data_IF_255142635830
#
_entry.id   IF_255142635830
#
_cell.length_a   1.000
_cell.length_b   1.000
_cell.length_c   1.000
_cell.angle_alpha   90.00
_cell.angle_beta   90.00
_cell.angle_gamma   90.00
#
_symmetry.space_group_name_H-M   'P 1'
#
loop_
_entity.id
_entity.type
_entity.pdbx_description
1 polymer ?
#
# COMPACT_ATOMS: atom_id res chain seq x y z
N UNK A 1 -14.67 -26.61 -19.25
CA UNK A 1 -13.62 -25.86 -19.72
C UNK A 1 -13.09 -27.35 -20.80
N UNK A 2 -12.54 -26.32 -21.90
CA UNK A 2 -11.84 -27.40 -22.83
C UNK A 2 -10.14 -27.11 -22.44
N UNK A 3 -9.14 -28.19 -22.63
CA UNK A 3 -7.89 -27.98 -22.99
C UNK A 3 -7.48 -26.62 -23.52
N UNK A 4 -8.10 -26.79 -24.45
CA UNK A 4 -7.18 -25.47 -24.81
C UNK A 4 -7.66 -24.02 -24.31
N UNK A 5 -9.12 -23.86 -23.64
CA UNK A 5 -9.37 -22.83 -22.92
C UNK A 5 -8.97 -22.87 -21.54
N UNK A 6 -8.43 -23.75 -20.90
CA UNK A 6 -7.42 -23.73 -19.78
C UNK A 6 -6.37 -22.99 -20.32
N UNK A 7 -5.24 -24.01 -21.05
CA UNK A 7 -4.37 -23.28 -21.54
C UNK A 7 -4.13 -22.05 -21.50
N UNK A 8 -4.78 -20.67 -22.76
CA UNK A 8 -5.27 -19.62 -22.71
C UNK A 8 -5.42 -18.66 -21.43
N UNK A 9 -6.38 -19.36 -20.71
CA UNK A 9 -6.34 -18.68 -19.13
C UNK A 9 -4.82 -18.94 -18.35
N UNK A 10 -4.02 -19.95 -18.75
CA UNK A 10 -2.99 -19.83 -17.63
C UNK A 10 -1.78 -18.73 -18.00
N UNK A 11 -1.87 -18.81 -19.61
CA UNK A 11 -1.10 -17.98 -20.57
C UNK A 11 -1.58 -16.08 -19.85
N UNK A 12 -2.83 -15.98 -20.16
CA UNK A 12 -3.02 -14.74 -19.64
C UNK A 12 -2.77 -14.28 -18.02
N UNK A 13 -3.07 -15.14 -17.44
CA UNK A 13 -2.17 -15.11 -16.02
C UNK A 13 -0.94 -14.87 -16.05
N UNK A 14 -0.29 -15.72 -16.68
CA UNK A 14 1.60 -15.58 -16.52
C UNK A 14 1.59 -14.06 -17.11
N UNK A 15 0.86 -13.70 -18.45
CA UNK A 15 1.35 -12.21 -19.28
C UNK A 15 1.10 -11.42 -18.12
N UNK A 16 -0.41 -11.50 -17.20
CA UNK A 16 -0.69 -10.31 -16.18
C UNK A 16 0.24 -10.52 -15.15
N UNK A 17 0.71 -11.30 -15.11
CA UNK A 17 1.80 -11.36 -13.53
C UNK A 17 2.99 -10.79 -13.99
N UNK A 18 3.91 -11.10 -15.36
CA UNK A 18 4.63 -10.01 -15.62
C UNK A 18 4.80 -8.64 -16.08
N UNK A 19 3.40 -8.25 -15.90
CA UNK A 19 3.26 -6.58 -15.87
C UNK A 19 3.43 -6.03 -14.83
N UNK A 20 4.88 -4.86 -14.93
CA UNK A 20 4.70 -3.97 -13.98
C UNK A 20 3.18 -3.46 -12.69
N UNK A 21 3.75 -3.18 -12.08
CA UNK A 21 2.72 -2.64 -10.81
C UNK A 21 2.67 -1.33 -11.55
N UNK A 22 1.25 -0.48 -11.19
CA UNK A 22 0.69 0.71 -12.05
C UNK A 22 0.06 0.68 -13.30
N UNK A 23 0.37 -0.91 -13.75
CA UNK A 23 0.23 -0.89 -15.07
C UNK A 23 -1.45 -1.20 -15.19
N UNK A 24 -2.52 -0.54 -16.14
CA UNK A 24 -3.94 -0.59 -15.75
C UNK A 24 -4.12 -2.00 -16.45
N UNK A 25 -5.02 -2.69 -16.56
CA UNK A 25 -5.62 -3.78 -17.03
C UNK A 25 -6.70 -4.09 -17.44
N UNK A 26 -7.07 -3.55 -19.05
CA UNK A 26 -7.88 -3.92 -19.84
C UNK A 26 -8.96 -4.58 -19.51
N UNK A 27 -10.22 -4.59 -19.58
CA UNK A 27 -11.39 -5.15 -19.09
C UNK A 27 -11.23 -6.35 -19.95
N UNK A 28 -10.83 -6.49 -21.46
CA UNK A 28 -10.62 -7.86 -22.20
C UNK A 28 -9.72 -8.86 -21.99
N UNK A 29 -8.33 -8.06 -20.63
CA UNK A 29 -7.37 -9.32 -20.48
C UNK A 29 -7.54 -9.30 -19.16
N UNK A 30 -9.21 -9.32 -18.31
CA UNK A 30 -9.15 -10.05 -17.60
C UNK A 30 -10.77 -11.03 -17.32
N UNK A 31 -11.01 -11.15 -18.80
CA UNK A 31 -12.24 -12.06 -18.96
C UNK A 31 -11.56 -13.29 -18.64
N UNK A 32 -12.36 -14.21 -18.33
CA UNK A 32 -12.35 -15.71 -17.99
C UNK A 32 -11.27 -15.55 -16.51
N UNK A 33 -10.86 -14.57 -16.37
CA UNK A 33 -9.02 -14.70 -15.09
C UNK A 33 -10.33 -15.04 -14.01
N UNK A 34 -9.71 -15.75 -12.98
CA UNK A 34 -9.68 -15.92 -11.03
C UNK A 34 -9.19 -14.55 -10.98
N UNK A 35 -9.65 -13.71 -10.05
CA UNK A 35 -8.79 -12.76 -10.04
C UNK A 35 -7.86 -13.05 -8.74
N UNK A 36 -8.48 -14.11 -7.95
CA UNK A 36 -7.24 -14.58 -6.78
C UNK A 36 -6.11 -14.94 -7.61
N UNK A 37 -5.93 -15.14 -8.63
CA UNK A 37 -4.07 -15.72 -9.07
C UNK A 37 -3.47 -14.40 -9.40
N UNK A 38 -4.01 -13.34 -9.30
CA UNK A 38 -3.18 -12.17 -9.61
C UNK A 38 -2.85 -11.59 -7.89
N UNK A 39 -3.40 -11.77 -6.97
CA UNK A 39 -3.25 -11.96 -5.97
C UNK A 39 -2.25 -12.90 -4.99
N UNK A 40 -0.84 -12.38 -4.72
CA UNK A 40 -0.21 -13.46 -4.56
C UNK A 40 1.12 -12.90 -3.40
N UNK A 41 1.62 -13.91 -3.09
CA UNK A 41 2.86 -13.42 -2.21
C UNK A 41 4.21 -13.94 -2.49
N UNK A 42 5.26 -13.65 -2.82
CA UNK A 42 6.76 -14.00 -2.97
C UNK A 42 7.57 -13.59 -1.58
N UNK A 43 8.74 -14.99 -1.48
CA UNK A 43 9.74 -14.04 -0.92
C UNK A 43 10.35 -12.90 -1.33
N UNK A 44 11.10 -12.40 -0.78
CA UNK A 44 12.43 -11.30 -1.63
C UNK A 44 13.35 -11.53 -2.16
N UNK A 45 13.18 -11.99 -3.60
CA UNK A 45 14.39 -12.46 -4.71
C UNK A 45 15.00 -11.64 -4.89
N UNK A 46 16.41 -11.79 -6.09
CA UNK A 46 17.50 -10.91 -5.86
C UNK A 46 17.06 -9.80 -7.24
N UNK A 47 16.18 -9.98 -7.92
CA UNK A 47 15.01 -9.18 -8.91
C UNK A 47 14.73 -7.70 -8.05
N UNK A 48 14.24 -8.18 -6.94
CA UNK A 48 13.29 -7.17 -5.41
C UNK A 48 14.35 -6.60 -4.79
N UNK A 49 15.53 -7.31 -4.54
CA UNK A 49 16.93 -6.59 -4.14
C UNK A 49 17.49 -5.55 -4.56
N UNK A 50 17.67 -5.96 -6.25
CA UNK A 50 17.92 -4.82 -6.68
C UNK A 50 17.05 -3.60 -6.86
N UNK A 51 16.00 -3.63 -6.73
CA UNK A 51 15.06 -2.54 -6.87
C UNK A 51 15.28 -1.82 -5.22
N UNK A 52 15.33 -2.19 -4.22
CA UNK A 52 15.35 -2.10 -2.94
C UNK A 52 16.00 -1.22 -2.19
N UNK A 53 17.24 -2.28 -2.61
CA UNK A 53 19.20 -1.90 -2.09
C UNK A 53 19.52 -0.21 -2.35
N UNK A 54 19.79 0.16 -1.21
CA UNK A 54 19.72 1.72 -1.28
C UNK A 54 19.40 2.31 -1.22
N UNK A 55 18.05 2.55 -1.28
CA UNK A 55 16.87 2.65 -1.41
C UNK A 55 16.21 2.59 -0.13
N UNK A 56 14.99 1.91 0.02
CA UNK A 56 13.93 1.98 0.84
C UNK A 56 14.41 0.92 1.70
N UNK A 57 15.56 -0.19 1.32
CA UNK A 57 16.38 -1.00 2.58
C UNK A 57 17.79 -0.53 2.24
N UNK A 58 18.11 0.52 3.22
CA UNK A 58 19.29 0.96 3.22
C UNK A 58 20.61 -0.05 4.15
N UNK A 59 21.73 -0.05 3.81
CA UNK A 59 22.89 -0.23 4.19
C UNK A 59 22.72 -0.59 6.01
N UNK A 60 22.22 0.00 6.53
CA UNK A 60 21.87 -0.25 7.66
C UNK A 60 20.81 -1.21 8.06
N UNK A 61 19.67 -1.07 7.51
CA UNK A 61 18.40 -1.63 7.35
C UNK A 61 18.63 -3.27 8.62
N UNK A 62 18.06 -3.40 9.20
CA UNK A 62 18.47 -4.75 10.17
C UNK A 62 17.20 -5.79 10.25
N UNK A 63 16.22 -5.17 9.21
CA UNK A 63 15.54 -6.07 9.03
C UNK A 63 15.90 -7.34 8.05
N UNK A 64 15.90 -8.81 8.60
CA UNK A 64 16.24 -9.82 7.36
C UNK A 64 15.12 -10.02 6.20
N UNK A 65 16.14 -9.76 5.19
CA UNK A 65 14.64 -10.38 3.31
C UNK A 65 14.05 -11.15 4.05
N UNK A 66 14.43 -12.53 5.04
CA UNK A 66 13.32 -13.43 5.20
C UNK A 66 11.97 -12.93 5.84
N UNK A 67 12.31 -11.81 6.91
CA UNK A 67 11.32 -11.74 7.66
C UNK A 67 10.22 -10.61 6.73
N UNK A 68 10.76 -10.04 5.41
CA UNK A 68 10.00 -9.52 3.97
C UNK A 68 9.42 -10.58 3.27
N UNK A 69 8.33 -9.79 2.67
CA UNK A 69 7.39 -10.54 1.79
C UNK A 69 6.82 -9.40 0.68
N UNK A 70 7.19 -9.94 -0.61
CA UNK A 70 6.71 -8.87 -1.58
C UNK A 70 5.40 -9.56 -1.81
N UNK A 71 4.57 -8.25 -2.25
CA UNK A 71 2.70 -9.01 -2.31
C UNK A 71 2.81 -8.29 -3.47
N UNK A 72 1.73 -9.29 -4.31
CA UNK A 72 1.36 -8.58 -5.11
C UNK A 72 -0.44 -8.42 -5.59
N UNK A 73 -0.84 -7.25 -6.30
CA UNK A 73 -2.57 -7.13 -5.88
C UNK A 73 -2.78 -6.34 -6.70
N UNK A 74 -4.71 -6.32 -7.22
CA UNK A 74 -5.23 -5.88 -7.64
C UNK A 74 -5.52 -4.67 -6.68
N UNK A 75 -6.01 -3.47 -7.29
CA UNK A 75 -6.44 -2.26 -6.77
C UNK A 75 -7.73 -1.77 -7.81
N UNK A 76 -8.54 -0.74 -7.37
CA UNK A 76 -9.84 0.07 -8.59
C UNK A 76 -8.72 1.55 -8.04
N UNK A 77 -8.60 2.40 -9.22
CA UNK A 77 -8.19 3.44 -9.18
C UNK A 77 -9.24 4.54 -9.21
N UNK A 78 -9.01 5.80 -8.91
CA UNK A 78 -9.87 6.72 -9.55
C UNK A 78 -10.83 6.90 -10.52
N UNK A 79 -10.25 6.24 -11.78
CA UNK A 79 -11.40 6.21 -12.77
C UNK A 79 -12.05 5.00 -12.36
N UNK A 80 -12.22 4.21 -11.40
CA UNK A 80 -12.80 2.64 -11.22
C UNK A 80 -11.85 1.19 -12.61
N UNK A 81 -10.67 1.91 -12.49
CA UNK A 81 -10.17 0.61 -13.86
C UNK A 81 -9.53 -0.35 -13.03
N UNK A 82 -8.86 -1.46 -13.38
CA UNK A 82 -8.07 -2.25 -12.46
C UNK A 82 -7.07 -2.23 -12.64
N UNK A 83 -5.84 -1.80 -11.98
CA UNK A 83 -4.77 -1.36 -11.57
C UNK A 83 -3.90 -2.49 -11.00
N UNK A 84 -2.58 -2.69 -11.24
CA UNK A 84 -1.81 -3.55 -10.82
C UNK A 84 -1.35 -3.17 -9.77
N UNK A 85 -1.00 -3.65 -7.97
CA UNK A 85 -0.42 -2.99 -7.24
C UNK A 85 0.96 -3.88 -6.55
N UNK A 86 1.73 -3.13 -5.73
CA UNK A 86 2.70 -3.59 -5.35
C UNK A 86 3.39 -3.45 -4.06
N UNK A 87 3.38 -4.02 -2.50
CA UNK A 87 3.96 -3.67 -1.99
C UNK A 87 5.04 -4.91 -1.30
N UNK A 88 6.04 -4.17 -0.24
CA UNK A 88 7.03 -5.25 0.63
C UNK A 88 6.35 -4.92 2.11
N UNK A 89 6.28 -5.95 2.78
CA UNK A 89 5.32 -6.60 4.21
C UNK A 89 6.04 -6.87 5.05
N UNK A 90 6.04 -7.07 6.26
CA UNK A 90 6.24 -8.62 7.13
C UNK A 90 5.68 -9.89 6.89
N UNK A 91 6.52 -10.67 6.97
CA UNK A 91 5.60 -12.13 6.39
C UNK A 91 4.69 -12.59 7.75
N UNK A 92 5.14 -11.80 8.77
CA UNK A 92 3.92 -12.21 9.62
C UNK A 92 2.56 -11.20 9.34
N UNK A 93 2.67 -10.68 9.06
CA UNK A 93 1.29 -9.54 8.97
C UNK A 93 0.79 -10.19 6.89
N UNK A 94 1.28 -10.55 5.77
CA UNK A 94 1.53 -10.98 4.43
C UNK A 94 0.21 -11.50 4.52
N UNK A 95 -0.59 -12.30 4.98
CA UNK A 95 -1.49 -13.13 4.43
C UNK A 95 -2.58 -11.91 4.70
N UNK A 96 -2.81 -11.69 6.11
CA UNK A 96 -3.44 -10.52 6.45
C UNK A 96 -3.79 -9.55 5.37
N UNK A 97 -2.61 -9.24 5.07
CA UNK A 97 -2.61 -7.72 3.80
C UNK A 97 -3.05 -7.96 2.69
N UNK A 98 -2.33 -9.40 2.52
CA UNK A 98 -3.52 -9.66 0.39
C UNK A 98 -5.06 -10.11 0.74
N UNK A 99 -5.47 -10.76 1.63
CA UNK A 99 -6.73 -10.94 2.67
C UNK A 99 -7.65 -9.51 2.31
N UNK A 100 -6.81 -8.17 2.75
CA UNK A 100 -7.29 -6.90 3.13
C UNK A 100 -7.93 -6.51 1.38
N UNK A 101 -6.58 -6.46 0.52
CA UNK A 101 -6.38 -6.05 -0.64
C UNK A 101 -7.63 -7.01 -1.43
N UNK A 102 -7.71 -7.96 -1.50
CA UNK A 102 -9.09 -8.23 -1.91
C UNK A 102 -9.99 -8.40 -1.64
N UNK A 103 -10.63 -8.07 -0.44
CA UNK A 103 -12.01 -7.28 0.04
C UNK A 103 -11.79 -6.01 -0.07
N UNK A 104 -10.39 -5.15 -0.04
CA UNK A 104 -10.72 -3.86 -0.46
C UNK A 104 -11.19 -3.90 -2.39
N UNK A 105 -10.64 -4.89 -3.14
CA UNK A 105 -10.84 -4.63 -4.41
C UNK A 105 -12.00 -5.19 -4.81
N UNK A 106 -12.51 -6.12 -3.94
CA UNK A 106 -14.35 -7.19 -4.26
C UNK A 106 -15.09 -5.76 -3.91
N UNK A 107 -14.95 -4.88 -3.19
CA UNK A 107 -15.94 -3.52 -2.91
C UNK A 107 -15.41 -2.63 -3.86
N UNK A 108 -14.82 -2.46 -5.01
CA UNK A 108 -14.34 -1.73 -5.40
C UNK A 108 -13.89 -0.07 -4.73
N UNK A 109 -13.11 -0.89 -3.97
CA UNK A 109 -12.47 0.26 -2.91
C UNK A 109 -11.59 1.09 -3.47
N UNK A 110 -11.49 2.94 -3.70
CA UNK A 110 -10.58 3.57 -4.91
C UNK A 110 -8.95 3.65 -3.97
N UNK A 111 -8.33 3.20 -4.57
CA UNK A 111 -6.85 3.35 -4.40
C UNK A 111 -5.96 3.98 -5.74
N UNK A 112 -5.83 5.03 -5.57
CA UNK A 112 -5.36 5.87 -6.86
C UNK A 112 -4.06 4.93 -7.39
N UNK A 113 -2.79 4.77 -6.78
CA UNK A 113 -1.66 4.22 -7.07
C UNK A 113 -1.04 3.22 -5.90
N UNK A 114 -0.52 2.30 -6.17
CA UNK A 114 0.52 1.03 -5.18
C UNK A 114 1.50 0.63 -5.90
N UNK A 115 2.73 1.25 -6.18
CA UNK A 115 4.05 0.90 -6.47
C UNK A 115 5.04 0.97 -5.03
N UNK A 116 6.26 0.08 -5.28
CA UNK A 116 7.24 0.15 -4.27
C UNK A 116 7.46 1.73 -4.20
N UNK A 117 7.74 2.06 -3.11
CA UNK A 117 8.12 3.76 -2.60
C UNK A 117 9.60 3.81 -3.30
N UNK A 118 10.37 2.51 -3.90
CA UNK A 118 11.44 3.02 -4.27
C UNK A 118 11.49 3.67 -5.77
N UNK A 119 10.55 3.57 -6.32
CA UNK A 119 10.23 4.25 -6.96
C UNK A 119 9.91 5.80 -7.75
N UNK A 120 9.84 6.70 -6.35
CA UNK A 120 10.33 8.01 -5.65
C UNK A 120 11.48 7.58 -4.69
N UNK A 121 12.58 7.15 -4.94
CA UNK A 121 13.82 6.83 -4.16
C UNK A 121 13.70 6.61 -3.07
N UNK A 122 12.96 6.10 -2.06
CA UNK A 122 12.58 6.01 -1.00
C UNK A 122 12.13 7.22 0.00
N UNK A 123 11.95 8.07 -1.22
CA UNK A 123 11.55 10.12 -0.42
C UNK A 123 9.95 9.66 -0.34
N UNK A 124 9.52 9.49 1.27
CA UNK A 124 8.34 9.73 1.91
C UNK A 124 7.39 10.22 1.24
N UNK A 125 7.94 11.59 1.20
CA UNK A 125 6.90 13.18 1.27
C UNK A 125 7.03 13.10 -0.33
N UNK A 126 7.81 12.74 -1.36
CA UNK A 126 7.72 12.38 -2.73
C UNK A 126 6.60 11.45 -3.02
N UNK A 127 6.62 10.16 -2.73
CA UNK A 127 5.53 9.16 -2.52
C UNK A 127 4.31 9.48 -2.51
N UNK A 128 3.89 10.18 -1.25
CA UNK A 128 2.46 10.74 -0.39
C UNK A 128 2.68 11.61 -1.04
N UNK A 129 3.15 12.42 -1.64
CA UNK A 129 2.18 14.00 -2.31
C UNK A 129 1.79 13.03 -3.64
N UNK A 130 2.04 12.30 -4.38
CA UNK A 130 1.83 11.51 -5.76
C UNK A 130 0.55 10.66 -5.16
N UNK A 131 0.35 10.56 -4.67
CA UNK A 131 -0.74 9.61 -3.62
C UNK A 131 -0.70 8.03 -3.71
N UNK A 132 0.45 7.64 -3.75
CA UNK A 132 1.23 6.13 -3.86
C UNK A 132 0.79 5.62 -2.28
N UNK A 133 -0.14 4.51 -2.14
CA UNK A 133 -0.29 3.73 -0.79
C UNK A 133 1.12 2.85 -0.93
N UNK A 134 1.44 2.70 0.54
CA UNK A 134 2.95 2.34 0.31
C UNK A 134 3.12 1.37 1.78
N UNK A 135 4.32 0.69 1.63
CA UNK A 135 4.36 0.07 3.24
C UNK A 135 5.62 -0.31 3.39
N UNK A 136 6.41 -0.86 3.35
CA UNK A 136 8.04 -1.33 3.73
C UNK A 136 8.64 0.12 3.38
N UNK A 137 9.85 0.98 4.30
CA UNK A 137 10.48 2.19 4.16
C UNK A 137 11.04 2.02 5.45
N UNK A 138 12.74 1.69 4.88
CA UNK A 138 13.56 2.02 6.26
C UNK A 138 13.76 3.10 6.56
N UNK A 139 13.40 3.58 7.69
CA UNK A 139 13.80 4.97 8.19
C UNK A 139 13.73 5.34 9.94
N UNK A 140 13.39 6.61 10.08
CA UNK A 140 13.30 7.11 11.57
C UNK A 140 11.91 7.71 11.29
N UNK A 141 10.82 7.63 12.05
CA UNK A 141 10.02 8.71 12.00
C UNK A 141 10.48 10.34 12.21
N UNK A 142 9.83 11.26 11.30
CA UNK A 142 10.56 12.84 10.82
C UNK A 142 10.45 13.50 11.98
N UNK A 143 12.02 13.85 12.40
CA UNK A 143 12.24 15.15 13.44
C UNK A 143 12.54 14.10 14.73
N UNK A 144 12.73 12.22 15.13
CA UNK A 144 13.33 11.94 15.66
C UNK A 144 14.00 10.94 15.34
N UNK A 145 14.36 10.24 16.20
CA UNK A 145 15.22 8.81 16.72
C UNK A 145 14.37 7.49 16.60
N UNK A 146 13.17 7.74 16.86
CA UNK A 146 12.10 6.53 16.49
C UNK A 146 12.26 6.05 15.69
N UNK A 147 12.57 4.25 15.26
CA UNK A 147 12.06 3.71 13.90
C UNK A 147 10.74 3.62 13.83
N UNK A 148 10.33 3.85 12.60
CA UNK A 148 9.04 3.83 12.26
C UNK A 148 8.56 2.51 11.74
N UNK A 149 7.07 1.87 11.94
CA UNK A 149 6.54 0.26 11.88
C UNK A 149 7.28 0.53 10.37
N UNK A 150 6.84 1.27 9.43
CA UNK A 150 7.33 0.92 8.18
C UNK A 150 8.47 0.21 7.77
N UNK A 151 9.37 0.52 8.95
CA UNK A 151 10.93 -0.22 8.82
C UNK A 151 10.96 -1.15 8.96
N UNK A 152 10.01 -1.74 9.72
CA UNK A 152 9.73 -3.26 10.02
C UNK A 152 9.21 -4.01 9.31
N UNK A 153 7.99 -3.19 8.04
CA UNK A 153 7.36 -3.99 7.19
C UNK A 153 5.87 -4.44 7.93
N UNK A 154 5.33 -3.61 9.37
CA UNK A 154 4.34 -3.90 9.81
C UNK A 154 3.31 -2.42 9.88
N UNK A 155 3.43 -1.97 8.69
CA UNK A 155 2.18 -0.45 8.64
C UNK A 155 2.18 -0.08 6.75
N UNK A 156 1.30 0.23 6.93
CA UNK A 156 0.67 0.69 5.23
C UNK A 156 -0.41 2.10 5.53
N UNK A 157 0.37 2.63 4.27
CA UNK A 157 -0.06 3.90 4.12
C UNK A 157 -1.15 3.63 2.83
N UNK A 158 -2.68 4.58 2.78
CA UNK A 158 -3.44 4.09 1.74
C UNK A 158 -3.92 5.85 1.80
N UNK A 159 -3.71 5.57 0.47
CA UNK A 159 -4.07 7.30 -0.50
C UNK A 159 -3.48 8.15 0.34
N UNK A 160 -2.42 8.83 0.59
CA UNK A 160 -1.82 9.47 1.75
C UNK A 160 -2.15 11.15 1.15
N UNK A 161 -2.66 11.22 0.16
CA UNK A 161 -2.63 12.55 -0.37
C UNK A 161 -4.03 13.06 0.08
N UNK A 162 -5.04 12.34 0.00
CA UNK A 162 -6.09 12.42 0.92
C UNK A 162 -6.28 12.05 1.87
N UNK A 163 -5.56 11.50 2.48
CA UNK A 163 -5.08 10.91 4.00
C UNK A 163 -4.04 11.40 4.49
N UNK A 164 -4.02 12.83 5.17
CA UNK A 164 -2.76 12.99 5.11
C UNK A 164 -2.79 13.10 6.88
N UNK A 165 -1.13 13.19 7.30
CA UNK A 165 -0.77 13.07 8.12
C UNK A 165 -0.66 14.59 8.83
N UNK A 166 -1.53 14.94 9.88
CA UNK A 166 -1.64 16.31 10.22
C UNK A 166 -1.18 16.34 12.05
N UNK A 167 0.33 16.99 12.14
CA UNK A 167 0.64 17.39 13.61
C UNK A 167 0.63 18.59 14.43
N UNK A 168 1.09 18.50 14.92
CA UNK A 168 1.82 19.83 15.57
C UNK A 168 3.43 20.11 15.87
N UNK A 169 3.90 21.23 15.56
CA UNK A 169 5.16 21.05 15.52
C UNK A 169 5.82 22.35 16.12
N UNK A 170 6.09 23.03 17.18
CA UNK A 170 6.58 24.27 17.36
C UNK A 170 5.14 25.08 17.56
N UNK A 171 4.02 24.32 18.18
CA UNK A 171 3.01 25.45 18.45
C UNK A 171 2.04 25.28 16.81
N UNK A 172 2.60 25.09 15.51
CA UNK A 172 1.68 25.14 14.20
C UNK A 172 1.55 24.04 13.58
N UNK A 173 0.28 23.69 13.36
CA UNK A 173 -0.25 22.59 12.49
C UNK A 173 0.79 22.41 11.36
N UNK A 174 1.10 20.97 11.12
CA UNK A 174 2.17 20.61 10.39
C UNK A 174 1.33 19.82 9.23
N UNK A 175 0.95 19.55 7.95
CA UNK A 175 0.16 18.79 7.19
C UNK A 175 1.47 18.31 6.42
N UNK A 176 1.41 17.21 6.28
CA UNK A 176 1.92 16.05 4.89
C UNK A 176 1.38 15.19 4.41
N UNK A 177 1.72 15.25 3.09
CA UNK A 177 2.11 15.67 2.51
C UNK A 177 1.53 17.24 2.15
N UNK A 178 2.72 18.05 1.88
CA UNK A 178 2.10 19.74 1.61
C UNK A 178 0.70 20.27 1.01
N UNK A 179 0.94 19.68 0.09
CA UNK A 179 -0.31 19.90 -1.16
C UNK A 179 -1.76 18.48 -0.33
N UNK A 180 -1.39 17.65 0.67
CA UNK A 180 -2.68 17.52 1.31
C UNK A 180 -3.28 18.34 2.16
N UNK A 181 -2.89 19.73 2.38
CA UNK A 181 -3.28 20.53 3.52
C UNK A 181 -4.92 20.77 3.59
N UNK A 182 -5.59 20.82 2.32
CA UNK A 182 -6.97 21.04 1.96
C UNK A 182 -7.69 19.72 2.69
N UNK A 183 -7.35 18.65 2.18
CA UNK A 183 -7.84 16.79 2.84
C UNK A 183 -7.46 17.09 4.29
N UNK A 184 -6.68 17.62 4.94
CA UNK A 184 -6.58 17.67 6.75
C UNK A 184 -7.98 17.98 7.18
N UNK A 185 -9.14 18.90 7.08
CA UNK A 185 -10.14 19.17 7.44
C UNK A 185 -11.11 18.15 7.06
N UNK A 186 -11.06 17.27 8.21
CA UNK A 186 -12.58 16.16 7.97
C UNK A 186 -13.62 16.06 8.65
N UNK A 187 -14.02 17.72 8.67
CA UNK A 187 -15.03 18.03 8.53
C UNK A 187 -16.08 17.97 7.17
N UNK A 188 -15.30 18.35 6.09
CA UNK A 188 -16.08 17.90 4.60
C UNK A 188 -16.09 16.60 4.62
N UNK A 189 -17.06 16.59 3.18
CA UNK A 189 -17.33 15.25 2.74
C UNK A 189 -16.24 15.11 1.62
N UNK A 190 -15.35 14.04 1.25
CA UNK A 190 -15.18 13.22 0.34
C UNK A 190 -14.61 11.86 0.06
N UNK A 191 -15.21 11.50 -1.08
CA UNK A 191 -14.92 9.69 -0.87
C UNK A 191 -13.67 9.23 -1.24
N UNK A 192 -12.81 9.89 -0.50
CA UNK A 192 -11.03 9.02 -0.51
C UNK A 192 -10.98 9.41 1.07
N UNK A 193 -11.59 9.61 1.47
CA UNK A 193 -11.37 10.13 3.18
C UNK A 193 -11.82 8.20 3.76
N UNK A 194 -10.26 8.51 4.26
CA UNK A 194 -10.91 7.12 5.21
C UNK A 194 -11.09 7.75 6.90
N UNK A 195 -12.47 7.17 7.13
CA UNK A 195 -13.47 7.46 8.21
C UNK A 195 -13.56 6.26 9.35
N UNK A 196 -14.33 6.40 10.07
CA UNK A 196 -14.24 5.53 11.45
C UNK A 196 -16.26 4.35 10.52
N UNK A 197 -15.72 3.74 10.53
CA UNK A 197 -16.86 3.06 9.35
C UNK A 197 -16.73 2.77 8.03
N UNK A 198 -15.56 3.58 7.46
CA UNK A 198 -15.30 2.97 6.27
C UNK A 198 -14.64 1.74 5.76
N UNK A 199 -14.88 0.99 4.43
CA UNK A 199 -14.34 -0.32 4.51
C UNK A 199 -12.59 -0.68 4.65
N UNK A 200 -12.41 0.26 4.05
CA UNK A 200 -10.81 -0.22 4.28
C UNK A 200 -10.31 -0.12 5.73
N UNK A 201 -10.97 1.26 6.76
CA UNK A 201 -10.89 0.90 8.33
C UNK A 201 -11.39 -0.73 8.47
N UNK A 202 -12.66 -0.57 8.20
CA UNK A 202 -12.68 -2.29 8.63
C UNK A 202 -11.99 -3.19 8.67
N UNK A 203 -11.36 -3.37 6.93
CA UNK A 203 -11.03 -4.47 6.33
C UNK A 203 -9.49 -4.43 7.11
N UNK A 204 -9.06 -3.79 7.59
CA UNK A 204 -7.71 -3.45 8.47
C UNK A 204 -7.91 -3.90 9.44
N UNK A 205 -9.13 -2.86 10.96
CA UNK A 205 -9.12 -3.39 12.00
C UNK A 205 -9.76 -4.92 12.34
N UNK A 206 -10.69 -5.60 11.73
CA UNK A 206 -10.94 -6.77 11.09
C UNK A 206 -10.24 -8.19 11.61
N UNK A 207 -8.77 -7.43 10.67
CA UNK A 207 -7.14 -8.28 11.14
C UNK A 207 -6.62 -7.72 12.14
N UNK A 208 -6.74 -7.12 13.16
CA UNK A 208 -6.41 -6.26 14.22
C UNK A 208 -5.41 -5.04 13.92
N UNK A 209 -5.35 -4.81 12.65
CA UNK A 209 -4.28 -3.24 12.28
C UNK A 209 -5.47 -2.04 13.16
N UNK A 210 -4.35 -1.36 13.78
CA UNK A 210 -4.63 0.09 14.84
C UNK A 210 -4.66 0.91 13.18
N UNK A 211 -5.32 2.38 13.38
CA UNK A 211 -5.53 3.43 12.46
C UNK A 211 -4.94 3.92 13.07
N UNK A 212 -4.27 5.35 12.15
CA UNK A 212 -3.16 6.66 12.73
C UNK A 212 -4.62 7.97 12.91
N UNK A 213 -5.83 7.28 12.19
CA UNK A 213 -6.66 8.18 12.41
C UNK A 213 -6.94 8.61 13.84
N UNK A 214 -7.19 7.36 14.69
CA UNK A 214 -7.50 7.36 15.59
C UNK A 214 -6.17 8.13 17.32
N UNK A 215 -5.71 8.20 16.63
CA UNK A 215 -4.59 8.96 17.71
C UNK A 215 -4.69 10.11 18.26
N UNK A 216 -4.35 10.74 19.81
CA UNK A 216 -4.82 11.18 19.58
C UNK A 216 -4.61 12.92 19.47
N UNK A 217 -2.89 12.28 19.08
CA UNK A 217 -2.30 13.71 18.79
C UNK A 217 -1.71 13.16 17.31
N UNK A 218 -1.47 13.41 16.47
CA UNK A 218 -0.18 13.61 15.06
C UNK A 218 -1.03 12.62 14.27
N UNK A 219 -2.45 13.42 13.72
CA UNK A 219 -3.81 12.26 13.50
C UNK A 219 -2.94 11.46 11.86
N UNK A 220 -2.91 10.30 11.82
CA UNK A 220 -2.11 9.96 10.64
C UNK A 220 -3.38 9.13 9.93
N UNK A 221 -3.62 9.60 9.12
CA UNK A 221 -5.36 9.20 8.63
C UNK A 221 -5.33 8.18 7.58
N UNK A 222 -3.58 8.13 6.75
CA UNK A 222 -3.38 7.01 5.77
C UNK A 222 -2.59 6.04 6.58
N UNK A 223 -1.71 6.09 7.90
CA UNK A 223 -1.55 4.84 8.36
C UNK A 223 -2.22 3.97 9.17
N UNK A 224 -2.14 2.46 8.82
CA UNK A 224 -2.25 1.69 9.39
C UNK A 224 -1.24 0.44 9.69
N UNK A 225 -1.30 0.22 10.89
CA UNK A 225 -0.26 -0.82 11.69
C UNK A 225 -0.63 -2.26 12.43
N UNK A 226 0.23 -2.73 12.29
CA UNK A 226 -0.17 -3.78 13.34
C UNK A 226 1.19 -4.92 14.12
N UNK A 227 1.04 -4.02 15.21
CA UNK A 227 2.70 -4.40 16.33
C UNK A 227 2.15 -5.19 16.90
N UNK A 228 3.07 -6.24 17.06
CA UNK A 228 2.72 -7.75 17.14
C UNK A 228 3.56 -7.25 19.05
#
# INVERSE_FOLDING_TARGET
MNKEEILAKEAAILNARDLAAGTVLESAALEGLEFDELFYIKKIDDNIKTRINGKSYKDDCDVPYDDLRYIRVLHKNFEGKTQIGELIINKSVAEDVLDIFKELYDADYPIERMVLIDEYDAEDNTSMAANNSSAFNFRFVDGTTKRSSHSDGLAIDINPLYNPYVRTRNGKEVVLPENGTEYADRTKENPYYIKKDDICYQAFSKRGFTWGGEWKSSKDYQHFQKIN
#
